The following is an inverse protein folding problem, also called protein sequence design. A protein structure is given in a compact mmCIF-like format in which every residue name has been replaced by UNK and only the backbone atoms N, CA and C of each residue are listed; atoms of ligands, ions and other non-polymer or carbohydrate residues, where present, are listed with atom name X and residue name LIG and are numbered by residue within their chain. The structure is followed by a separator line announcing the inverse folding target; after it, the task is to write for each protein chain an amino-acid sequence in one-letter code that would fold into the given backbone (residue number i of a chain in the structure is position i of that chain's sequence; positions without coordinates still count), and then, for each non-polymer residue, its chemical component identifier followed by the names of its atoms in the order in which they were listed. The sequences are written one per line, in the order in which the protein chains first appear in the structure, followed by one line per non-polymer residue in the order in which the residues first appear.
data_IF_698425942564
#
_entry.id   IF_698425942564
#
_cell.length_a   1.000
_cell.length_b   1.000
_cell.length_c   1.000
_cell.angle_alpha   90.00
_cell.angle_beta   90.00
_cell.angle_gamma   90.00
#
_symmetry.space_group_name_H-M   'P 1'
#
loop_
_entity.id
_entity.type
_entity.pdbx_description
1 polymer ?
#
# COMPACT_ATOMS: atom_id res chain seq x y z
N UNK A 1 1.14 4.55 -8.41
CA UNK A 1 0.25 4.80 -6.85
C UNK A 1 -0.19 4.04 -6.65
N UNK A 2 -0.49 3.95 -5.42
CA UNK A 2 -0.72 2.88 -4.24
C UNK A 2 -2.30 2.56 -4.10
N UNK A 3 -2.51 1.33 -4.19
CA UNK A 3 -4.03 1.05 -4.36
C UNK A 3 -4.26 -0.04 -3.18
N UNK A 4 -5.46 -0.25 -2.46
CA UNK A 4 -5.71 -1.08 -1.37
C UNK A 4 -6.77 -2.50 -2.18
N UNK A 5 -6.05 -3.79 -1.59
CA UNK A 5 -6.28 -4.85 -2.90
C UNK A 5 -6.51 -6.08 -1.99
N UNK A 6 -7.48 -6.54 -1.29
CA UNK A 6 -7.76 -7.96 -0.99
C UNK A 6 -7.34 -9.41 -1.55
N UNK A 7 -6.15 -9.62 -1.23
CA UNK A 7 -5.71 -10.90 -1.50
C UNK A 7 -6.26 -12.16 -0.63
N UNK A 8 -7.10 -13.27 -1.32
CA UNK A 8 -8.38 -14.28 -0.75
C UNK A 8 -7.49 -15.55 -0.82
N UNK A 9 -6.25 -15.78 -1.32
CA UNK A 9 -5.42 -16.76 -1.69
C UNK A 9 -3.72 -16.41 -1.80
N UNK A 10 -3.29 -17.16 -1.62
CA UNK A 10 -1.87 -17.24 -1.63
C UNK A 10 -1.76 -17.27 -2.84
N UNK A 11 -1.18 -16.09 -3.37
CA UNK A 11 -0.60 -16.21 -4.73
C UNK A 11 0.80 -15.15 -5.30
N UNK A 12 1.54 -16.17 -5.41
CA UNK A 12 3.09 -15.98 -5.69
C UNK A 12 3.75 -15.43 -3.99
N UNK A 13 3.43 -16.22 -3.66
CA UNK A 13 4.18 -16.14 -2.25
C UNK A 13 3.79 -14.98 -0.80
N UNK A 14 2.62 -14.22 -1.57
CA UNK A 14 2.07 -13.30 -0.81
C UNK A 14 0.72 -14.01 0.50
N UNK A 15 0.66 -13.42 1.59
CA UNK A 15 -0.35 -14.12 2.01
C UNK A 15 -1.73 -13.65 2.30
N UNK A 16 -2.74 -14.28 2.62
CA UNK A 16 -3.86 -14.03 1.93
C UNK A 16 -3.72 -12.66 3.35
N UNK A 17 -4.80 -11.51 2.58
CA UNK A 17 -5.18 -10.36 3.51
C UNK A 17 -5.18 -8.79 2.79
N UNK A 18 -5.23 -8.01 3.59
CA UNK A 18 -5.01 -6.69 2.55
C UNK A 18 -3.73 -5.84 2.48
N UNK A 19 -3.43 -5.73 1.10
CA UNK A 19 -2.23 -5.34 0.71
C UNK A 19 -2.46 -4.09 0.19
N UNK A 20 -1.38 -3.47 0.43
CA UNK A 20 -0.79 -1.83 -0.75
C UNK A 20 -0.63 -2.58 -1.49
N UNK A 21 -0.95 -2.41 -3.07
CA UNK A 21 -0.44 -2.69 -4.14
C UNK A 21 -0.11 -1.70 -5.37
N UNK A 22 0.74 -1.77 -6.17
CA UNK A 22 1.67 -0.54 -6.99
C UNK A 22 0.42 -0.81 -8.32
N UNK A 23 1.09 0.26 -9.14
CA UNK A 23 0.28 0.06 -10.68
C UNK A 23 0.17 -1.18 -11.14
N UNK A 24 1.32 -1.91 -11.22
CA UNK A 24 1.34 -3.07 -11.56
C UNK A 24 0.28 -4.06 -11.29
N UNK A 25 -0.37 -3.65 -10.15
CA UNK A 25 -1.25 -4.71 -9.03
C UNK A 25 0.12 -5.71 -8.24
N UNK A 26 1.25 -5.13 -7.87
CA UNK A 26 2.64 -6.23 -7.12
C UNK A 26 2.09 -5.42 -5.86
N UNK A 27 1.83 -6.40 -4.71
CA UNK A 27 1.63 -6.25 -3.74
C UNK A 27 3.20 -5.67 -3.19
N UNK A 28 3.55 -4.57 -2.22
CA UNK A 28 4.35 -3.97 -2.09
C UNK A 28 5.10 -3.59 -0.31
N UNK A 29 3.46 -3.27 0.00
CA UNK A 29 3.40 -3.30 1.93
C UNK A 29 2.12 -4.47 1.97
N UNK A 30 2.04 -5.04 3.52
CA UNK A 30 1.07 -5.89 3.60
C UNK A 30 2.00 -7.24 4.50
N UNK A 31 0.96 -8.29 4.91
CA UNK A 31 -0.66 -8.27 4.82
C UNK A 31 -0.84 -7.41 6.06
N UNK A 32 -2.34 -6.46 6.03
CA UNK A 32 -2.86 -6.14 6.81
C UNK A 32 -3.58 -6.69 7.16
N UNK A 33 -4.16 -6.72 8.74
CA UNK A 33 -5.89 -6.99 8.98
C UNK A 33 -6.97 -6.23 8.70
N UNK A 34 -7.21 -5.71 8.25
CA UNK A 34 -7.93 -4.65 7.68
C UNK A 34 -8.01 -3.74 6.36
N UNK A 35 -8.59 -3.50 5.46
CA UNK A 35 -8.65 -2.20 4.54
C UNK A 35 -8.19 -0.72 4.84
N UNK A 36 -8.82 -0.91 6.10
CA UNK A 36 -8.27 0.78 6.82
C UNK A 36 -7.05 1.07 7.04
N UNK A 37 -6.34 0.26 7.95
CA UNK A 37 -5.30 -0.20 7.47
C UNK A 37 -4.29 0.17 6.75
N UNK A 38 -4.40 -0.36 5.78
CA UNK A 38 -3.96 0.34 3.98
C UNK A 38 -4.42 1.50 3.86
N UNK A 39 -4.82 1.83 4.23
CA UNK A 39 -5.82 3.15 3.53
C UNK A 39 -4.58 4.21 4.73
N UNK A 40 -4.85 3.87 5.54
CA UNK A 40 -3.86 4.70 6.28
C UNK A 40 -2.37 4.96 6.16
N UNK A 41 -1.92 3.41 5.75
CA UNK A 41 -0.66 3.52 5.40
C UNK A 41 0.06 4.45 3.84
N UNK A 42 -1.13 3.71 3.50
CA UNK A 42 -1.58 4.79 1.40
C UNK A 42 -1.20 5.89 1.83
N UNK A 43 -1.91 6.58 2.63
CA UNK A 43 -2.12 8.53 3.25
C UNK A 43 -0.97 9.01 3.71
N UNK A 44 -0.42 8.21 4.73
CA UNK A 44 0.92 8.56 5.04
C UNK A 44 1.93 8.84 4.01
N UNK A 45 2.50 7.64 3.31
CA UNK A 45 3.23 7.65 2.08
C UNK A 45 2.71 8.95 0.86
N UNK A 46 1.85 9.16 0.77
CA UNK A 46 1.60 10.08 0.15
C UNK A 46 1.63 11.35 0.98
N UNK A 47 1.69 12.16 2.35
CA UNK A 47 1.81 12.92 3.20
C UNK A 47 3.34 13.00 2.92
N UNK A 48 4.14 11.70 2.96
CA UNK A 48 5.53 12.16 3.26
C UNK A 48 6.77 12.29 2.01
N UNK A 49 5.89 11.94 0.90
CA UNK A 49 6.20 12.31 -0.75
C UNK A 49 5.68 13.86 -0.78
N UNK A 50 4.52 14.43 -0.51
CA UNK A 50 4.29 16.02 -0.40
C UNK A 50 5.49 16.76 0.00
N UNK A 51 5.66 16.37 1.45
CA UNK A 51 6.91 16.92 2.67
C UNK A 51 8.34 16.87 1.79
N UNK A 52 8.60 15.75 0.95
CA UNK A 52 10.08 15.77 0.10
C UNK A 52 9.91 16.97 -1.14
N UNK A 53 8.76 17.28 -1.45
CA UNK A 53 8.77 17.85 -2.89
C UNK A 53 8.49 19.77 -1.88
N UNK A 54 8.58 19.62 -1.14
CA UNK A 54 8.07 21.09 -0.96
C UNK A 54 9.49 21.65 0.26
N UNK A 55 10.77 20.84 0.02
CA UNK A 55 11.70 20.70 0.86
C UNK A 55 13.09 20.87 -0.05
N UNK A 56 13.09 21.09 -1.80
CA UNK A 56 13.10 21.34 -2.67
C UNK A 56 13.63 22.68 -3.40
N UNK A 57 12.58 23.52 -2.60
CA UNK A 57 13.15 24.73 -3.17
C UNK A 57 14.14 25.92 -2.86
#
# INVERSE_FOLDING_TARGET
MLKPVHITEDRDGAKAGWWAVDEHGTPVFGPYPTREAVLVHIAEKRGADQIADDNAG
#
